data_IF_134434698569
#
_entry.id   IF_134434698569
#
_cell.length_a   1.000
_cell.length_b   1.000
_cell.length_c   1.000
_cell.angle_alpha   90.00
_cell.angle_beta   90.00
_cell.angle_gamma   90.00
#
_symmetry.space_group_name_H-M   'P 1'
#
loop_
_entity.id
_entity.type
_entity.pdbx_description
1 polymer ?
#
# COMPACT_ATOMS: atom_id res chain seq x y z
N UNK A 1 17.45 1.63 42.41
CA UNK A 1 18.29 0.73 42.38
C UNK A 1 17.76 -0.09 40.46
N UNK A 2 18.08 0.53 39.69
CA UNK A 2 17.81 -0.06 37.83
C UNK A 2 19.04 0.52 37.74
N UNK A 3 19.36 -0.45 36.53
CA UNK A 3 21.37 -0.81 36.57
C UNK A 3 21.01 0.48 35.14
N UNK A 4 21.99 1.75 34.92
CA UNK A 4 22.26 2.32 33.86
C UNK A 4 23.10 1.65 32.30
N UNK A 5 22.75 0.88 31.61
CA UNK A 5 23.70 0.31 30.87
C UNK A 5 23.27 1.55 30.03
N UNK A 6 24.81 2.20 29.46
CA UNK A 6 24.89 3.10 28.75
C UNK A 6 26.02 2.07 27.51
N UNK A 7 25.75 2.32 25.99
CA UNK A 7 26.23 2.43 24.95
C UNK A 7 27.85 3.06 24.96
N UNK A 8 28.76 2.98 25.41
CA UNK A 8 29.79 3.67 24.89
C UNK A 8 30.28 3.55 23.31
N UNK A 9 29.59 4.63 22.74
CA UNK A 9 30.12 5.19 21.24
C UNK A 9 31.58 5.53 21.54
N UNK A 10 32.14 5.27 21.41
CA UNK A 10 33.71 5.70 21.10
C UNK A 10 33.70 6.09 19.87
N UNK A 11 33.61 7.68 19.18
CA UNK A 11 34.45 8.40 18.36
C UNK A 11 34.08 8.41 17.24
N UNK A 12 33.20 8.15 16.31
CA UNK A 12 32.43 8.56 15.46
C UNK A 12 31.09 9.01 15.02
N UNK A 13 30.62 10.30 14.27
CA UNK A 13 29.26 10.79 14.18
C UNK A 13 28.29 9.21 13.53
N UNK A 14 27.13 9.52 14.69
CA UNK A 14 25.72 8.17 14.37
C UNK A 14 25.33 8.11 13.04
N UNK A 15 26.02 8.70 12.07
CA UNK A 15 25.16 8.42 10.91
C UNK A 15 25.66 6.89 9.67
N UNK A 16 26.40 6.30 10.62
CA UNK A 16 26.95 5.38 9.54
C UNK A 16 27.62 3.83 10.40
N UNK A 17 26.18 3.47 10.84
CA UNK A 17 26.00 2.20 11.24
C UNK A 17 24.93 0.71 10.50
N UNK A 18 24.13 1.74 10.02
CA UNK A 18 23.02 0.36 9.24
C UNK A 18 22.78 0.68 7.77
N UNK A 19 23.82 0.77 6.84
CA UNK A 19 23.69 0.40 6.05
C UNK A 19 23.62 -0.97 5.70
N UNK A 20 22.64 -1.46 4.51
CA UNK A 20 22.38 -2.45 3.75
C UNK A 20 20.87 -3.93 4.17
N UNK A 21 19.46 -3.14 4.43
CA UNK A 21 18.49 -3.39 4.29
C UNK A 21 17.53 -2.75 4.98
N UNK A 22 16.25 -2.06 4.18
CA UNK A 22 14.84 -1.31 4.04
C UNK A 22 14.00 -1.72 5.26
N UNK A 23 14.14 -2.37 6.45
CA UNK A 23 12.86 -2.40 6.91
C UNK A 23 12.53 -1.54 8.05
N UNK A 24 11.45 -0.77 7.70
CA UNK A 24 10.86 -0.17 8.65
C UNK A 24 9.44 -0.17 8.83
N UNK A 25 8.77 -0.10 9.83
CA UNK A 25 7.41 -0.21 10.34
C UNK A 25 7.03 1.33 9.96
N UNK A 26 5.05 1.10 9.14
CA UNK A 26 4.81 2.40 9.42
C UNK A 26 3.47 1.54 10.51
N UNK A 27 3.05 2.32 10.70
CA UNK A 27 2.15 2.24 11.73
C UNK A 27 1.92 1.05 12.40
N UNK A 28 3.17 -0.10 12.76
CA UNK A 28 3.72 -1.22 13.64
C UNK A 28 3.66 -2.20 12.30
N UNK A 29 3.81 -2.24 11.20
CA UNK A 29 3.79 -2.74 10.11
C UNK A 29 5.06 -2.79 9.18
N UNK A 30 5.58 -3.99 8.64
CA UNK A 30 6.70 -4.12 8.35
C UNK A 30 6.84 -3.98 6.60
N UNK A 31 7.08 -2.59 6.12
CA UNK A 31 6.95 -2.51 4.42
C UNK A 31 8.30 -2.19 3.86
N UNK A 32 8.69 -3.09 3.34
CA UNK A 32 9.66 -2.28 2.72
C UNK A 32 9.27 -2.01 0.48
N UNK A 33 10.28 -0.46 0.46
CA UNK A 33 10.57 -0.25 -0.72
C UNK A 33 11.60 0.20 -0.76
N UNK A 34 11.96 -0.47 -2.26
CA UNK A 34 13.25 -0.29 -3.09
C UNK A 34 12.83 0.18 -3.96
N UNK A 35 13.85 0.76 -4.14
CA UNK A 35 13.90 2.08 -5.86
C UNK A 35 15.94 1.73 -6.54
N UNK A 36 15.39 1.15 -7.72
CA UNK A 36 16.68 0.89 -8.73
C UNK A 36 16.77 2.12 -9.59
N UNK A 37 17.45 2.92 -9.06
CA UNK A 37 17.86 4.21 -9.89
C UNK A 37 17.98 3.94 -11.67
N UNK A 38 18.53 3.21 -11.84
CA UNK A 38 19.43 3.26 -13.21
C UNK A 38 18.81 2.16 -14.19
N UNK A 39 17.10 1.80 -13.36
CA UNK A 39 16.54 0.82 -14.02
C UNK A 39 15.52 1.68 -15.01
N UNK A 40 15.23 0.52 -16.09
CA UNK A 40 14.31 1.40 -17.25
C UNK A 40 12.83 2.08 -16.47
N UNK A 41 12.38 1.69 -15.66
CA UNK A 41 11.17 2.64 -14.86
C UNK A 41 11.66 3.55 -14.22
N UNK A 42 10.76 4.69 -14.24
CA UNK A 42 11.06 5.71 -13.71
C UNK A 42 10.96 5.61 -12.11
N UNK A 43 11.41 6.74 -11.18
CA UNK A 43 11.84 6.20 -10.03
C UNK A 43 10.63 6.76 -8.78
N UNK A 44 9.46 7.43 -9.82
CA UNK A 44 8.55 7.91 -8.80
C UNK A 44 7.18 6.42 -9.25
N UNK A 45 7.35 5.97 -10.55
CA UNK A 45 6.56 4.99 -11.02
C UNK A 45 7.06 3.78 -9.91
N UNK A 46 8.05 3.14 -9.84
CA UNK A 46 8.58 2.41 -8.89
C UNK A 46 7.96 2.55 -7.85
N UNK A 47 8.35 3.45 -7.03
CA UNK A 47 7.39 3.98 -5.43
C UNK A 47 5.99 3.42 -6.03
N UNK A 48 5.27 4.41 -7.04
CA UNK A 48 3.90 4.38 -7.05
C UNK A 48 3.64 2.84 -7.29
N UNK A 49 3.94 1.82 -7.80
CA UNK A 49 3.53 0.63 -8.30
C UNK A 49 3.61 -0.33 -6.63
N UNK A 50 4.95 -0.35 -5.66
CA UNK A 50 5.39 -0.64 -4.69
C UNK A 50 3.89 -0.61 -3.80
N UNK A 51 3.80 0.90 -3.90
CA UNK A 51 2.70 1.02 -2.98
C UNK A 51 1.47 0.93 -3.24
N UNK A 52 0.97 0.59 -4.47
CA UNK A 52 -0.26 0.34 -5.07
C UNK A 52 -0.31 -1.24 -4.39
N UNK A 53 0.99 -1.74 -5.27
CA UNK A 53 0.74 -3.27 -5.06
C UNK A 53 0.63 -3.73 -3.20
N UNK A 54 1.32 -3.44 -2.36
CA UNK A 54 1.26 -3.40 -0.74
C UNK A 54 -0.45 -2.64 -0.27
N UNK A 55 -0.97 -1.86 -1.17
CA UNK A 55 -2.11 -1.58 -0.51
C UNK A 55 -3.75 -2.64 -0.99
N UNK A 56 -3.12 -3.01 -2.39
CA UNK A 56 -4.09 -4.29 -3.04
C UNK A 56 -3.96 -5.54 -2.36
N UNK A 57 -2.38 -5.84 -2.00
CA UNK A 57 -2.32 -7.20 -0.93
C UNK A 57 -2.94 -6.93 0.47
N UNK A 58 -3.50 -5.96 0.63
CA UNK A 58 -3.92 -5.53 2.36
C UNK A 58 -2.62 -5.27 3.46
N UNK A 59 -1.55 -5.44 3.07
CA UNK A 59 -0.51 -4.91 3.74
C UNK A 59 -0.85 -3.65 3.94
N UNK A 60 -1.40 -2.62 3.29
CA UNK A 60 -1.71 -1.38 3.78
C UNK A 60 -2.58 -1.19 3.85
N UNK A 61 -3.51 -1.32 5.19
CA UNK A 61 -4.85 -0.87 5.63
C UNK A 61 -5.39 0.12 4.94
N UNK A 62 -6.92 0.22 4.58
CA UNK A 62 -7.35 1.40 4.89
C UNK A 62 -7.28 2.32 5.93
N UNK A 63 -6.79 3.35 5.63
CA UNK A 63 -6.83 4.42 7.34
C UNK A 63 -5.05 4.08 7.22
N UNK A 64 -4.77 3.42 7.13
CA UNK A 64 -2.89 3.55 7.17
C UNK A 64 -2.46 5.10 6.78
N UNK A 65 -1.60 5.65 7.40
CA UNK A 65 -1.10 6.52 7.60
C UNK A 65 0.42 6.26 6.44
N UNK A 66 0.20 7.20 5.89
CA UNK A 66 1.64 7.16 5.06
C UNK A 66 2.74 8.04 5.64
N UNK A 67 4.17 7.44 5.22
CA UNK A 67 4.79 8.50 5.81
C UNK A 67 4.34 9.88 4.55
N UNK A 68 5.44 10.96 5.48
CA UNK A 68 4.83 12.51 4.67
C UNK A 68 6.40 12.31 3.08
N UNK A 69 5.93 13.00 2.07
CA UNK A 69 7.47 13.28 1.38
C UNK A 69 8.69 13.56 1.97
N UNK A 70 8.85 14.28 2.60
CA UNK A 70 10.06 14.30 2.83
C UNK A 70 10.47 13.21 3.33
N UNK A 71 9.73 12.55 4.76
CA UNK A 71 10.19 11.48 5.40
C UNK A 71 11.01 10.27 4.31
N UNK A 72 9.38 9.71 3.88
CA UNK A 72 10.23 8.72 1.91
C UNK A 72 11.12 9.45 1.24
N UNK A 73 11.45 10.26 0.90
CA UNK A 73 12.37 10.90 0.15
C UNK A 73 14.08 10.92 0.90
N UNK A 74 14.16 11.05 2.34
CA UNK A 74 14.67 11.01 2.58
C UNK A 74 15.34 9.42 2.93
N UNK A 75 14.50 8.41 3.13
CA UNK A 75 14.40 7.25 3.80
C UNK A 75 15.12 6.29 2.50
N UNK A 76 14.22 6.84 1.23
CA UNK A 76 14.67 6.54 -0.54
C UNK A 76 15.79 6.96 -1.13
N UNK A 77 16.30 7.68 -0.67
CA UNK A 77 17.08 8.84 -0.76
C UNK A 77 17.15 9.50 -2.48
N UNK A 78 15.74 9.88 -2.67
CA UNK A 78 15.18 10.30 -4.07
C UNK A 78 15.12 11.51 -3.45
N UNK A 79 14.61 12.27 -4.54
CA UNK A 79 14.19 13.99 -5.11
C UNK A 79 13.33 14.01 -4.42
N UNK A 80 12.78 15.13 -3.54
CA UNK A 80 11.08 15.64 -2.92
C UNK A 80 10.07 15.68 -3.82
N UNK A 81 10.42 16.06 -4.75
CA UNK A 81 9.18 16.32 -6.17
C UNK A 81 9.30 14.83 -6.88
N UNK A 82 10.32 13.72 -6.87
CA UNK A 82 9.55 12.55 -7.43
C UNK A 82 8.86 11.59 -6.30
N UNK A 83 8.79 11.78 -5.30
CA UNK A 83 7.96 10.74 -4.33
C UNK A 83 6.47 11.85 -4.08
N UNK A 84 6.76 13.34 -4.09
CA UNK A 84 5.69 13.83 -4.56
C UNK A 84 4.88 13.63 -5.20
N UNK A 85 4.96 13.49 -6.65
CA UNK A 85 4.74 12.65 -7.87
C UNK A 85 4.33 11.21 -8.10
N UNK A 86 4.38 10.67 -6.86
CA UNK A 86 4.32 9.03 -6.54
C UNK A 86 2.86 9.15 -5.80
N UNK A 87 2.88 9.75 -4.83
CA UNK A 87 1.74 10.36 -4.01
C UNK A 87 0.58 10.90 -4.78
N UNK A 88 0.67 11.73 -5.51
CA UNK A 88 -0.19 12.49 -6.22
C UNK A 88 -0.80 11.90 -7.62
N UNK A 89 0.05 10.71 -8.04
CA UNK A 89 -0.62 9.75 -9.24
C UNK A 89 -1.67 8.50 -8.20
N UNK A 90 -0.81 8.15 -6.82
CA UNK A 90 -1.85 7.16 -5.98
C UNK A 90 -3.21 8.10 -5.63
N UNK A 91 -3.26 9.53 -5.31
CA UNK A 91 -4.24 10.38 -5.02
C UNK A 91 -5.44 9.91 -6.13
N UNK A 92 -4.72 10.10 -7.30
CA UNK A 92 -5.57 10.45 -8.94
C UNK A 92 -5.87 9.10 -9.29
N UNK A 93 -5.69 8.23 -8.70
CA UNK A 93 -6.04 6.56 -8.61
C UNK A 93 -6.94 6.16 -7.65
N UNK A 94 -7.38 7.46 -6.65
CA UNK A 94 -7.71 6.98 -5.26
C UNK A 94 -7.63 6.18 -4.23
N UNK A 95 -6.25 5.86 -4.60
CA UNK A 95 -5.74 4.79 -3.40
C UNK A 95 -4.91 5.44 -2.23
N UNK A 96 -4.92 6.47 -1.95
CA UNK A 96 -4.49 7.19 -1.08
C UNK A 96 -5.32 8.75 -0.89
N UNK A 97 -5.55 9.83 0.03
CA UNK A 97 -5.75 10.93 0.22
C UNK A 97 -4.68 11.78 1.09
N UNK A 98 -4.53 13.05 0.82
CA UNK A 98 -4.15 14.39 1.43
C UNK A 98 -4.80 14.93 2.34
N UNK A 99 -5.22 14.99 3.62
CA UNK A 99 -5.26 15.41 4.49
C UNK A 99 -4.86 17.09 5.12
N UNK A 100 -3.93 17.60 4.40
CA UNK A 100 -3.47 18.32 5.02
C UNK A 100 -2.08 18.58 5.98
N UNK A 101 -2.46 18.77 6.83
CA UNK A 101 -1.87 18.74 7.89
C UNK A 101 -1.71 17.72 8.86
N UNK A 102 -2.74 16.70 8.27
CA UNK A 102 -3.28 15.38 8.90
C UNK A 102 -2.30 14.33 8.64
N UNK A 103 -1.86 14.94 6.90
CA UNK A 103 -0.87 13.83 6.56
C UNK A 103 -1.54 13.10 5.02
N UNK A 104 -1.20 11.97 4.87
CA UNK A 104 -1.66 11.27 3.47
C UNK A 104 -1.72 10.09 4.38
N UNK A 105 -3.62 9.63 3.76
CA UNK A 105 -3.68 8.01 4.18
C UNK A 105 -3.99 7.45 3.15
N UNK A 106 -4.14 6.13 3.29
CA UNK A 106 -4.79 5.06 2.54
C UNK A 106 -6.04 4.76 2.43
N UNK A 107 -6.65 5.21 1.42
CA UNK A 107 -8.51 5.27 1.19
C UNK A 107 -9.02 3.73 0.84
N UNK A 108 -8.12 3.03 0.15
CA UNK A 108 -8.55 1.66 -0.42
C UNK A 108 -9.43 2.20 -1.03
N UNK A 109 -9.62 1.97 -2.17
CA UNK A 109 -10.77 1.40 -3.16
C UNK A 109 -10.33 1.44 -4.97
N UNK A 110 -10.43 -0.09 -5.13
CA UNK A 110 -10.76 -0.82 -5.94
C UNK A 110 -10.91 -2.33 -6.12
N UNK A 111 -10.36 -2.77 -5.02
CA UNK A 111 -10.24 -4.41 -4.54
C UNK A 111 -11.37 -4.47 -3.27
N UNK A 112 -12.15 -3.63 -3.10
CA UNK A 112 -13.83 -4.33 -2.15
C UNK A 112 -14.53 -3.58 -3.17
N UNK A 113 -15.11 -4.75 -4.12
CA UNK A 113 -16.28 -4.82 -4.26
C UNK A 113 -17.53 -3.87 -5.28
N UNK A 114 -16.91 -2.95 -5.43
CA UNK A 114 -17.73 -1.94 -6.25
C UNK A 114 -17.63 -1.88 -7.80
N UNK A 115 -16.93 -2.91 -8.35
CA UNK A 115 -17.15 -2.49 -10.18
C UNK A 115 -19.15 -2.57 -10.25
N UNK A 116 -19.24 -1.77 -10.21
CA UNK A 116 -20.74 -1.75 -10.55
C UNK A 116 -21.44 -2.59 -11.66
N UNK A 117 -20.64 -2.44 -12.85
CA UNK A 117 -20.96 -3.85 -13.62
C UNK A 117 -20.71 -5.40 -12.88
N UNK A 118 -19.82 -5.65 -12.80
CA UNK A 118 -19.49 -6.99 -11.53
C UNK A 118 -20.88 -7.13 -10.39
N UNK A 119 -21.12 -5.77 -9.37
CA UNK A 119 -22.13 -5.97 -8.71
C UNK A 119 -23.44 -6.38 -9.05
N UNK A 120 -23.66 -5.67 -10.39
CA UNK A 120 -24.86 -6.02 -11.19
C UNK A 120 -25.01 -7.26 -11.52
N UNK A 121 -23.73 -8.27 -11.56
CA UNK A 121 -23.62 -9.29 -13.00
C UNK A 121 -24.28 -10.43 -11.51
N UNK A 122 -23.41 -9.96 -10.30
CA UNK A 122 -23.93 -10.84 -9.34
C UNK A 122 -24.96 -11.00 -8.62
N UNK A 123 -26.08 -9.47 -8.44
CA UNK A 123 -27.10 -9.49 -8.26
C UNK A 123 -27.61 -10.52 -9.05
N UNK A 124 -27.50 -10.35 -10.48
CA UNK A 124 -28.50 -10.70 -11.79
C UNK A 124 -28.11 -12.56 -11.23
N UNK A 125 -27.30 -13.20 -11.32
CA UNK A 125 -26.73 -14.26 -11.37
C UNK A 125 -27.17 -14.84 -9.78
N UNK A 126 -27.31 -14.08 -8.82
CA UNK A 126 -28.25 -14.07 -7.31
C UNK A 126 -30.01 -14.50 -7.65
N UNK A 127 -30.64 -13.61 -8.49
CA UNK A 127 -31.40 -13.05 -9.11
C UNK A 127 -32.06 -14.83 -9.86
N UNK A 128 -31.44 -14.87 -10.87
CA UNK A 128 -31.66 -16.09 -11.59
C UNK A 128 -31.29 -17.50 -11.00
N UNK A 129 -30.87 -17.66 -10.27
CA UNK A 129 -30.44 -18.42 -8.97
C UNK A 129 -31.57 -19.27 -8.31
N UNK A 130 -32.32 -18.24 -8.04
CA UNK A 130 -33.31 -18.70 -6.55
C UNK A 130 -34.69 -18.87 -7.44
N UNK A 131 -35.00 -17.83 -8.65
CA UNK A 131 -35.79 -18.33 -9.62
C UNK A 131 -35.47 -19.51 -10.25
N UNK A 132 -34.51 -20.34 -10.59
CA UNK A 132 -34.29 -21.57 -10.90
C UNK A 132 -34.40 -22.84 -9.38
N UNK A 133 -34.49 -21.98 -8.46
CA UNK A 133 -34.74 -23.28 -7.30
C UNK A 133 -33.04 -23.35 -6.55
N UNK A 134 -32.19 -22.39 -6.91
CA UNK A 134 -30.58 -22.70 -6.41
C UNK A 134 -30.10 -22.75 -5.29
N UNK A 135 -29.58 -23.30 -4.21
CA UNK A 135 -29.12 -23.03 -3.23
C UNK A 135 -27.64 -22.27 -3.60
N UNK A 136 -27.01 -21.54 -3.00
CA UNK A 136 -26.13 -20.53 -2.77
C UNK A 136 -24.51 -21.33 -2.81
N UNK A 137 -24.64 -22.54 -2.72
CA UNK A 137 -23.99 -23.69 -2.67
C UNK A 137 -23.61 -24.26 -4.55
N UNK A 138 -24.67 -24.26 -5.17
CA UNK A 138 -24.91 -24.96 -6.49
C UNK A 138 -24.91 -23.37 -7.61
N UNK A 139 -25.59 -22.20 -6.97
CA UNK A 139 -25.19 -21.49 -8.02
C UNK A 139 -23.57 -21.07 -7.55
N UNK A 140 -22.75 -21.09 -6.25
CA UNK A 140 -20.82 -21.24 -6.42
C UNK A 140 -20.68 -21.86 -7.44
N UNK A 141 -21.26 -23.52 -7.23
CA UNK A 141 -20.01 -24.06 -8.03
C UNK A 141 -20.31 -24.15 -9.80
N UNK A 142 -21.96 -23.17 -10.39
CA UNK A 142 -21.88 -23.40 -11.50
C UNK A 142 -20.56 -21.99 -11.96
N UNK A 143 -20.89 -21.21 -11.10
CA UNK A 143 -19.96 -20.15 -11.27
C UNK A 143 -18.54 -20.32 -11.24
N UNK A 144 -17.70 -21.25 -10.54
CA UNK A 144 -16.78 -21.88 -10.26
C UNK A 144 -16.59 -22.59 -11.79
N UNK A 145 -17.54 -23.22 -12.35
CA UNK A 145 -17.08 -23.76 -13.58
C UNK A 145 -17.09 -23.27 -14.73
N UNK A 146 -17.71 -22.20 -14.56
CA UNK A 146 -17.65 -20.94 -15.88
C UNK A 146 -16.08 -20.39 -15.96
N UNK A 147 -15.31 -20.40 -15.01
CA UNK A 147 -14.02 -19.81 -15.26
C UNK A 147 -13.15 -20.75 -15.56
#
# INVERSE_FOLDING_TARGET
MLPRVTPHCLGRTWHNCLATQGHRLWDGERVEISVDPVGLTPPYEQVRSQIEGLIRAGELARGTRLPTVRQLSLDLGLAVNTVARAYKELEADRLVETRGRNGTFVLASRSQIDDAATHTAAVNLARTAREAGLSLAEATQILNQAW
#
